data_IF_091156011787
#
_entry.id   IF_091156011787
#
_cell.length_a   1.000
_cell.length_b   1.000
_cell.length_c   1.000
_cell.angle_alpha   90.00
_cell.angle_beta   90.00
_cell.angle_gamma   90.00
#
_symmetry.space_group_name_H-M   'P 1'
#
loop_
_entity.id
_entity.type
_entity.pdbx_description
1 polymer ?
#
# COMPACT_ATOMS: atom_id res chain seq x y z
N UNK A 1 13.04 9.45 -7.34
CA UNK A 1 11.97 9.07 -6.40
C UNK A 1 10.64 8.99 -6.84
N UNK A 2 9.99 7.59 -6.39
CA UNK A 2 8.55 7.14 -7.11
C UNK A 2 7.68 7.88 -6.27
N UNK A 3 6.90 8.86 -7.49
CA UNK A 3 5.76 9.58 -6.61
C UNK A 3 4.67 8.41 -5.99
N UNK A 4 4.06 8.43 -4.63
CA UNK A 4 3.13 7.60 -4.50
C UNK A 4 2.19 6.98 -5.48
N UNK A 5 1.61 8.41 -6.09
CA UNK A 5 0.82 7.59 -7.38
C UNK A 5 1.25 6.63 -8.40
N UNK A 6 2.60 6.72 -8.51
CA UNK A 6 3.64 5.90 -9.40
C UNK A 6 3.76 4.58 -9.00
N UNK A 7 3.65 4.40 -7.62
CA UNK A 7 4.22 3.41 -6.85
C UNK A 7 2.52 2.41 -6.55
N UNK A 8 1.61 3.54 -6.40
CA UNK A 8 -0.07 2.62 -6.16
C UNK A 8 0.10 2.04 -8.18
N UNK A 9 0.26 2.91 -8.90
CA UNK A 9 0.24 2.34 -10.54
C UNK A 9 0.79 1.15 -10.67
N UNK A 10 2.02 1.07 -9.78
CA UNK A 10 2.89 -0.10 -10.09
C UNK A 10 2.28 -1.49 -9.44
N UNK A 11 1.72 -1.19 -8.57
CA UNK A 11 0.83 -2.10 -7.89
C UNK A 11 -0.37 -2.56 -8.77
N UNK A 12 -0.84 -1.65 -8.77
CA UNK A 12 -1.75 -2.00 -10.03
C UNK A 12 -1.68 -2.59 -10.94
N UNK A 13 -0.92 -2.33 -11.66
CA UNK A 13 -0.04 -2.99 -13.01
C UNK A 13 0.30 -4.36 -12.91
N UNK A 14 0.93 -4.87 -11.41
CA UNK A 14 1.24 -5.72 -10.79
C UNK A 14 0.10 -6.69 -10.85
N UNK A 15 -0.88 -6.31 -10.22
CA UNK A 15 -2.47 -6.65 -10.20
C UNK A 15 -3.12 -7.24 -11.43
N UNK A 16 -2.55 -6.40 -12.60
CA UNK A 16 -3.03 -6.49 -13.75
C UNK A 16 -4.41 -5.28 -14.04
N UNK A 17 -4.85 -4.95 -12.94
CA UNK A 17 -6.15 -4.23 -12.79
C UNK A 17 -6.41 -3.56 -10.62
N UNK A 18 -6.78 -2.02 -10.75
CA UNK A 18 -7.16 -1.52 -9.40
C UNK A 18 -8.46 -2.86 -8.70
N UNK A 19 -8.91 -2.95 -9.81
CA UNK A 19 -10.16 -3.75 -9.45
C UNK A 19 -9.63 -5.74 -8.68
N UNK A 20 -8.50 -6.02 -9.71
CA UNK A 20 -8.07 -7.27 -9.19
C UNK A 20 -6.98 -6.96 -7.66
N UNK A 21 -6.90 -5.57 -7.49
CA UNK A 21 -5.51 -5.52 -6.29
C UNK A 21 -6.55 -5.42 -5.20
N UNK A 22 -7.43 -4.65 -5.01
CA UNK A 22 -8.80 -4.48 -4.34
C UNK A 22 -8.90 -5.94 -4.31
N UNK A 23 -9.49 -6.81 -5.18
CA UNK A 23 -9.84 -8.13 -4.39
C UNK A 23 -9.13 -8.98 -3.91
N UNK A 24 -7.53 -8.73 -4.50
CA UNK A 24 -6.47 -9.57 -3.67
C UNK A 24 -6.32 -9.10 -2.60
N UNK A 25 -6.26 -7.83 -1.67
CA UNK A 25 -6.38 -7.40 -0.51
C UNK A 25 -7.41 -7.54 0.01
N UNK A 26 -8.68 -8.24 -0.13
CA UNK A 26 -10.15 -8.62 0.05
C UNK A 26 -10.39 -6.85 0.64
N UNK A 27 -10.53 -6.36 -0.23
CA UNK A 27 -11.85 -5.06 -0.51
C UNK A 27 -12.12 -4.66 -1.68
N UNK A 28 -13.09 -4.43 -1.63
CA UNK A 28 -13.96 -4.14 -2.67
C UNK A 28 -13.26 -2.89 -3.98
N UNK A 29 -13.50 -2.85 -5.26
CA UNK A 29 -13.16 -1.77 -5.97
C UNK A 29 -13.12 -0.40 -5.19
N UNK A 30 -14.68 -0.51 -5.07
CA UNK A 30 -15.40 0.90 -4.46
C UNK A 30 -14.19 1.54 -3.02
N UNK A 31 -14.22 0.83 -2.60
CA UNK A 31 -12.86 1.02 -1.56
C UNK A 31 -12.14 1.78 -1.88
N UNK A 32 -11.02 0.95 -2.55
CA UNK A 32 -10.23 1.13 -3.44
C UNK A 32 -10.04 2.72 -4.23
N UNK A 33 -10.82 2.81 -5.08
CA UNK A 33 -11.19 4.60 -5.72
C UNK A 33 -11.45 5.49 -4.65
N UNK A 34 -11.74 5.13 -3.26
CA UNK A 34 -12.60 5.97 -2.32
C UNK A 34 -10.79 6.23 -1.94
N UNK A 35 -9.79 5.43 -1.98
CA UNK A 35 -8.66 5.96 -0.92
C UNK A 35 -7.86 7.33 -1.78
N UNK A 36 -7.33 8.00 -0.88
CA UNK A 36 -6.69 8.90 -1.22
C UNK A 36 -5.28 8.64 -1.18
N UNK A 37 -4.70 8.49 -2.37
CA UNK A 37 -3.29 7.74 -3.07
C UNK A 37 -2.30 8.61 -1.97
N UNK A 38 -2.27 9.88 -1.52
CA UNK A 38 -1.17 10.67 -1.07
C UNK A 38 -1.52 10.44 0.52
N UNK A 39 -2.70 9.76 0.96
CA UNK A 39 -2.48 9.10 2.48
C UNK A 39 -3.47 8.28 2.48
N UNK A 40 -3.07 7.10 1.93
CA UNK A 40 -3.29 5.54 1.92
C UNK A 40 -3.38 5.50 3.55
N UNK A 41 -3.98 4.73 4.21
CA UNK A 41 -4.01 3.87 5.48
C UNK A 41 -2.86 3.20 5.78
N UNK A 42 -2.05 2.77 6.59
CA UNK A 42 -0.67 2.08 6.93
C UNK A 42 -0.64 0.74 6.62
N UNK A 43 -2.56 0.16 7.14
CA UNK A 43 -2.47 -1.10 7.05
C UNK A 43 -3.02 -1.63 5.90
N UNK A 44 -2.94 -0.47 4.45
CA UNK A 44 -3.84 -1.09 3.30
C UNK A 44 -2.37 -1.09 2.63
N UNK A 45 -0.92 -0.50 3.21
CA UNK A 45 0.10 -0.10 2.35
C UNK A 45 0.96 -1.97 2.68
N UNK A 46 0.86 -2.07 3.77
CA UNK A 46 1.09 -3.27 4.54
C UNK A 46 0.56 -5.14 3.16
N UNK A 47 -1.09 -4.80 3.36
CA UNK A 47 -1.84 -5.28 2.75
C UNK A 47 -1.03 -5.51 0.93
N UNK A 48 -1.17 -4.16 0.30
CA UNK A 48 -0.42 -4.01 -1.25
C UNK A 48 1.08 -4.63 -0.71
N UNK A 49 2.27 -4.56 -0.07
CA UNK A 49 3.22 -4.95 0.25
C UNK A 49 3.23 -6.65 0.13
N UNK A 50 2.12 -6.91 0.89
CA UNK A 50 2.14 -8.45 1.03
C UNK A 50 1.67 -9.27 -0.16
N UNK A 51 0.82 -8.64 -1.05
CA UNK A 51 -0.15 -8.68 -2.23
C UNK A 51 0.79 -8.88 -3.44
N UNK A 52 1.72 -7.66 -3.58
CA UNK A 52 3.11 -7.60 -4.45
C UNK A 52 4.21 -7.98 -4.12
N UNK A 53 4.03 -9.27 -3.08
CA UNK A 53 5.09 -10.08 -2.55
C UNK A 53 6.47 -9.17 -2.81
N UNK A 54 6.10 -7.47 -2.45
CA UNK A 54 7.54 -7.02 -1.62
C UNK A 54 7.89 -6.09 -3.12
N UNK A 55 7.23 -6.21 -3.92
CA UNK A 55 7.97 -5.56 -5.51
C UNK A 55 7.19 -4.03 -5.31
N UNK A 56 6.34 -3.80 -4.35
CA UNK A 56 5.91 -2.11 -3.79
C UNK A 56 6.12 -2.41 -2.87
N UNK A 57 6.80 -1.54 -2.19
CA UNK A 57 6.82 -1.45 -0.55
C UNK A 57 6.07 -0.44 0.01
N UNK A 58 5.39 -0.74 1.25
CA UNK A 58 4.64 0.52 1.93
C UNK A 58 5.17 1.71 1.83
N UNK A 59 6.73 1.91 2.18
CA UNK A 59 7.77 3.55 1.85
C UNK A 59 7.47 3.52 0.58
N UNK A 60 7.28 3.04 -0.04
CA UNK A 60 6.71 4.14 -1.97
C UNK A 60 6.03 4.79 -1.85
N UNK A 61 4.95 3.56 -1.25
CA UNK A 61 3.28 4.33 -1.54
C UNK A 61 3.21 5.62 -0.19
N UNK A 62 4.07 5.92 0.87
CA UNK A 62 3.90 6.62 1.48
C UNK A 62 5.42 6.92 2.09
N UNK A 63 5.73 7.97 0.99
CA UNK A 63 7.17 8.12 1.46
C UNK A 63 7.47 8.96 2.72
N UNK A 64 6.12 9.99 2.98
CA UNK A 64 5.60 10.80 4.07
C UNK A 64 5.99 10.08 5.26
N UNK A 65 5.93 8.85 5.47
CA UNK A 65 5.55 8.28 7.03
C UNK A 65 7.15 7.72 7.16
N UNK A 66 7.85 7.59 8.33
CA UNK A 66 8.51 7.20 8.46
C UNK A 66 8.35 5.78 8.62
N UNK A 67 8.75 4.99 7.61
CA UNK A 67 7.94 2.89 8.18
C UNK A 67 9.07 2.54 8.91
N UNK A 68 10.45 2.48 8.96
CA UNK A 68 11.57 2.35 10.01
C UNK A 68 10.07 2.27 11.30
N UNK A 69 10.28 3.66 11.83
CA UNK A 69 9.39 4.13 12.97
C UNK A 69 8.33 3.11 13.20
N UNK A 70 7.58 3.53 11.90
CA UNK A 70 6.04 2.34 12.48
C UNK A 70 5.88 1.08 12.64
N UNK A 71 6.94 0.50 12.10
CA UNK A 71 7.45 -0.93 12.70
C UNK A 71 8.29 -1.25 13.49
N UNK A 72 8.75 -0.55 14.18
CA UNK A 72 9.30 -0.51 15.58
C UNK A 72 8.59 -0.06 16.70
N UNK A 73 7.25 1.02 16.59
CA UNK A 73 6.39 1.29 17.63
C UNK A 73 5.19 -0.21 17.84
N UNK A 74 5.14 -0.74 16.72
CA UNK A 74 4.40 -1.95 16.89
C UNK A 74 5.21 -3.18 17.70
N UNK A 75 6.46 -3.28 17.34
CA UNK A 75 6.60 -4.16 18.49
C UNK A 75 7.50 -3.98 19.81
N UNK A 76 6.50 -2.37 20.55
CA UNK A 76 7.05 -1.81 21.72
C UNK A 76 6.09 -2.51 22.52
N UNK A 77 5.11 -2.69 22.53
CA UNK A 77 3.35 -2.85 23.27
C UNK A 77 3.30 -4.46 23.70
N UNK A 78 4.56 -4.79 24.56
CA UNK A 78 4.49 -5.69 25.48
C UNK A 78 4.79 -5.89 26.87
#
# INVERSE_FOLDING_TARGET
>A
MLSPHEAFDKAVRFAGSSAALARGIGLTPWAVSKWNIEKIPEDRCEDIEKFTKGQVKAEELRPDINWKYVRQSRTKTT
#
